data_IF_192685678637
#
_entry.id   IF_192685678637
#
_cell.length_a   1.000
_cell.length_b   1.000
_cell.length_c   1.000
_cell.angle_alpha   90.00
_cell.angle_beta   90.00
_cell.angle_gamma   90.00
#
_symmetry.space_group_name_H-M   'P 1'
#
loop_
_entity.id
_entity.type
_entity.pdbx_description
1 polymer ?
#
# COMPACT_ATOMS: atom_id res chain seq x y z
N UNK A 1 -15.06 11.34 -10.94
CA UNK A 1 -15.29 11.13 -9.53
C UNK A 1 -14.81 9.51 -9.55
N UNK A 2 -13.76 9.43 -8.90
CA UNK A 2 -13.33 7.92 -8.83
C UNK A 2 -13.18 6.91 -7.82
N UNK A 3 -13.42 5.71 -7.26
CA UNK A 3 -13.71 4.83 -6.38
C UNK A 3 -11.97 4.37 -5.69
N UNK A 4 -12.00 5.09 -4.73
CA UNK A 4 -10.58 4.70 -4.56
C UNK A 4 -10.76 3.26 -3.45
N UNK A 5 -9.93 2.39 -3.45
CA UNK A 5 -9.62 1.57 -1.99
C UNK A 5 -8.50 1.45 -1.32
N UNK A 6 -8.67 2.10 -0.36
CA UNK A 6 -7.11 1.96 0.99
C UNK A 6 -6.87 1.11 1.74
N UNK A 7 -6.48 0.29 1.55
CA UNK A 7 -5.64 -0.59 2.87
C UNK A 7 -5.34 -0.43 3.71
N UNK A 8 -5.60 -0.52 4.63
CA UNK A 8 -4.77 -0.21 6.07
C UNK A 8 -4.48 1.61 6.32
N UNK A 9 -5.90 1.98 6.59
CA UNK A 9 -6.28 3.06 6.70
C UNK A 9 -6.30 4.21 8.01
N UNK A 10 -6.32 2.95 8.98
CA UNK A 10 -6.71 3.17 10.72
C UNK A 10 -5.91 4.34 11.08
N UNK A 11 -4.56 4.60 10.66
CA UNK A 11 -3.56 5.68 11.08
C UNK A 11 -2.61 5.81 10.75
N UNK A 12 -1.37 6.63 10.15
CA UNK A 12 -0.11 7.19 9.72
C UNK A 12 -0.72 7.68 8.06
N UNK A 13 0.06 7.22 7.66
CA UNK A 13 -0.12 7.55 6.12
C UNK A 13 -1.03 6.81 5.16
N UNK A 14 -1.93 5.70 5.49
CA UNK A 14 -3.31 5.41 5.55
C UNK A 14 -4.28 5.81 5.54
N UNK A 15 -4.39 6.97 7.03
CA UNK A 15 -5.69 7.90 7.31
C UNK A 15 -5.25 9.33 6.71
N UNK A 16 -4.21 9.83 6.05
CA UNK A 16 -3.70 11.34 5.67
C UNK A 16 -4.10 10.99 3.90
N UNK A 17 -4.15 9.38 3.66
CA UNK A 17 -4.46 9.48 2.00
C UNK A 17 -5.79 9.42 2.21
N UNK A 18 -6.85 9.47 3.12
CA UNK A 18 -8.23 9.28 3.36
C UNK A 18 -8.80 10.56 3.38
N UNK A 19 -7.93 11.03 4.42
CA UNK A 19 -8.15 12.87 4.50
C UNK A 19 -8.50 13.59 3.54
N UNK A 20 -7.06 12.93 2.63
CA UNK A 20 -7.23 14.31 1.10
C UNK A 20 -7.35 13.84 0.56
N UNK A 21 -7.79 12.49 0.23
CA UNK A 21 -8.87 12.47 -1.17
C UNK A 21 -10.47 12.62 -0.57
N UNK A 22 -11.12 12.25 0.71
CA UNK A 22 -11.62 12.69 0.97
C UNK A 22 -12.44 14.44 1.09
N UNK A 23 -11.44 15.26 0.58
CA UNK A 23 -11.41 16.79 0.99
C UNK A 23 -11.88 16.92 -1.26
N UNK A 24 -11.90 16.14 -2.01
CA UNK A 24 -12.13 15.83 -3.07
C UNK A 24 -13.61 15.14 -3.43
N UNK A 25 -13.60 14.73 -4.79
CA UNK A 25 -14.81 14.32 -5.13
C UNK A 25 -15.17 12.96 -5.74
N UNK A 26 -14.71 12.06 -4.62
CA UNK A 26 -14.23 11.00 -4.72
C UNK A 26 -14.80 9.95 -3.46
N UNK A 27 -15.29 8.60 -4.03
CA UNK A 27 -15.73 7.42 -3.54
C UNK A 27 -14.31 7.04 -2.89
N UNK A 28 -14.64 6.75 -1.52
CA UNK A 28 -13.87 5.83 -0.87
C UNK A 28 -13.88 5.28 0.35
N UNK A 29 -13.28 3.72 -0.43
CA UNK A 29 -13.75 2.36 1.04
C UNK A 29 -12.39 2.68 1.10
N UNK A 30 -12.45 2.81 2.53
CA UNK A 30 -11.39 2.72 4.14
C UNK A 30 -11.13 1.52 4.43
N UNK A 31 -10.05 0.72 4.87
CA UNK A 31 -9.89 -0.67 5.42
C UNK A 31 -9.05 -0.46 7.02
N UNK A 32 -9.47 -1.19 7.78
CA UNK A 32 -9.13 -1.04 9.39
C UNK A 32 -9.29 -2.86 9.69
N UNK A 33 -8.35 -3.11 10.59
CA UNK A 33 -8.23 -4.44 11.09
C UNK A 33 -9.79 -4.62 12.50
N UNK A 34 -9.82 -3.12 12.68
CA UNK A 34 -10.97 -3.15 13.65
C UNK A 34 -12.03 -1.79 13.75
N UNK A 35 -13.24 -1.66 12.99
CA UNK A 35 -13.55 -0.39 13.00
C UNK A 35 -13.65 0.50 14.69
N UNK A 36 -14.48 -0.46 15.63
CA UNK A 36 -14.53 0.46 16.54
C UNK A 36 -13.08 0.99 17.54
N UNK A 37 -12.10 0.73 16.92
CA UNK A 37 -10.74 1.50 17.20
C UNK A 37 -10.12 2.54 16.55
N UNK A 38 -10.99 2.50 15.47
CA UNK A 38 -10.52 3.51 14.39
C UNK A 38 -11.45 5.12 14.27
N UNK A 39 -11.10 5.75 15.39
CA UNK A 39 -11.96 7.18 15.65
C UNK A 39 -11.96 7.86 15.01
N UNK A 40 -10.62 8.31 14.21
CA UNK A 40 -10.28 9.46 13.52
C UNK A 40 -10.71 8.96 11.97
N UNK A 41 -10.82 7.49 11.75
CA UNK A 41 -11.76 7.58 10.23
C UNK A 41 -12.88 7.26 10.23
N UNK A 42 -13.75 6.85 11.57
CA UNK A 42 -15.24 6.91 11.65
C UNK A 42 -15.41 8.53 11.72
N UNK A 43 -14.61 9.57 11.87
CA UNK A 43 -15.04 11.40 12.01
C UNK A 43 -14.88 11.72 10.38
N UNK A 44 -14.51 10.74 9.26
CA UNK A 44 -14.39 11.30 7.83
C UNK A 44 -15.91 11.31 7.28
N UNK A 45 -16.45 12.25 6.98
CA UNK A 45 -17.88 11.59 6.36
C UNK A 45 -17.02 11.62 4.86
N UNK A 46 -18.34 10.66 3.90
CA UNK A 46 -18.18 10.23 2.72
C UNK A 46 -17.54 8.97 2.46
N UNK A 47 -17.21 8.83 3.37
CA UNK A 47 -16.30 7.18 3.39
C UNK A 47 -16.94 5.81 3.79
N UNK A 48 -16.61 4.66 2.83
CA UNK A 48 -16.96 4.03 3.60
C UNK A 48 -16.00 3.27 4.10
N UNK A 49 -16.03 1.98 5.44
CA UNK A 49 -14.89 2.13 6.52
C UNK A 49 -15.71 0.64 6.39
N UNK A 50 -14.46 -0.71 5.84
CA UNK A 50 -14.68 -1.96 5.76
C UNK A 50 -13.41 -2.50 6.75
N UNK A 51 -14.14 -4.12 7.39
CA UNK A 51 -12.91 -4.47 7.93
C UNK A 51 -11.98 -5.50 7.06
N UNK A 52 -10.87 -5.81 7.44
CA UNK A 52 -10.24 -6.03 6.65
C UNK A 52 -8.86 -6.90 7.76
N UNK A 53 -8.57 -8.30 8.26
CA UNK A 53 -7.53 -8.89 8.94
C UNK A 53 -6.57 -9.38 7.34
N UNK A 54 -5.63 -8.93 6.95
CA UNK A 54 -4.22 -9.24 6.28
C UNK A 54 -3.78 -10.77 6.80
N UNK A 55 -3.83 -10.91 8.38
CA UNK A 55 -3.45 -12.24 8.96
C UNK A 55 -4.14 -13.30 8.46
N UNK A 56 -5.26 -12.87 8.27
CA UNK A 56 -6.68 -14.13 8.15
C UNK A 56 -7.06 -14.07 6.60
N UNK A 57 -7.02 -15.24 6.21
CA UNK A 57 -7.48 -15.71 4.55
C UNK A 57 -8.66 -15.83 4.74
N UNK A 58 -9.43 -16.32 5.75
CA UNK A 58 -11.21 -15.93 5.97
C UNK A 58 -11.51 -14.23 6.05
N UNK A 59 -10.58 -13.13 6.20
CA UNK A 59 -11.04 -11.86 6.34
C UNK A 59 -11.08 -11.23 4.94
N UNK A 60 -9.67 -12.57 4.36
CA UNK A 60 -9.53 -11.18 2.83
C UNK A 60 -10.50 -11.79 2.32
N UNK A 61 -11.21 -13.17 2.14
CA UNK A 61 -12.25 -13.55 1.07
C UNK A 61 -13.20 -12.83 1.34
N UNK A 62 -13.99 -13.02 2.85
CA UNK A 62 -15.28 -11.91 2.90
C UNK A 62 -15.08 -10.80 2.67
N UNK A 63 -14.19 -9.74 2.93
CA UNK A 63 -13.55 -8.45 2.44
C UNK A 63 -14.08 -8.54 0.78
N UNK A 64 -13.31 -9.18 0.29
CA UNK A 64 -13.52 -9.74 -1.48
C UNK A 64 -14.64 -9.99 -1.98
N UNK A 65 -15.08 -10.93 -0.98
CA UNK A 65 -17.00 -10.75 -1.35
C UNK A 65 -17.78 -9.96 -1.04
N UNK A 66 -17.42 -9.19 0.15
CA UNK A 66 -18.39 -7.64 0.59
C UNK A 66 -18.30 -6.53 -1.06
N UNK A 67 -16.71 -6.76 -1.34
CA UNK A 67 -16.48 -5.61 -2.50
C UNK A 67 -17.61 -5.95 -4.14
N UNK A 68 -17.74 -7.51 -3.87
CA UNK A 68 -18.89 -7.86 -4.98
C UNK A 68 -18.94 -7.30 -6.51
N UNK A 69 -19.47 -6.78 -7.11
CA UNK A 69 -19.36 -6.18 -8.26
C UNK A 69 -19.16 -4.42 -8.23
N UNK A 70 -18.34 -4.03 -7.32
CA UNK A 70 -18.52 -2.55 -7.18
C UNK A 70 -16.65 -2.40 -7.75
N UNK A 71 -16.81 -1.18 -9.02
CA UNK A 71 -16.24 -0.90 -9.83
C UNK A 71 -14.71 -0.20 -8.77
N UNK A 72 -13.70 -0.33 -9.05
CA UNK A 72 -12.66 -0.05 -8.70
C UNK A 72 -11.52 0.92 -9.83
N UNK A 73 -11.24 2.13 -8.96
CA UNK A 73 -10.49 2.80 -10.13
C UNK A 73 -9.12 3.35 -9.86
N UNK A 74 -8.65 3.08 -8.16
CA UNK A 74 -7.46 3.31 -7.80
C UNK A 74 -7.40 2.36 -6.40
N UNK A 75 -6.26 1.02 -6.39
CA UNK A 75 -6.40 0.38 -5.37
C UNK A 75 -5.29 0.97 -4.36
N UNK A 76 -4.91 1.30 -3.70
CA UNK A 76 -4.00 2.04 -2.58
C UNK A 76 -3.53 0.98 -1.66
N UNK A 77 -2.81 0.29 -1.98
CA UNK A 77 -1.87 -1.00 -0.85
C UNK A 77 -1.38 -0.48 0.19
N UNK A 78 -1.42 0.11 1.11
CA UNK A 78 -0.81 1.09 2.49
C UNK A 78 -0.42 0.05 3.39
N UNK A 79 -1.13 -0.75 4.27
CA UNK A 79 -1.06 -1.60 4.95
C UNK A 79 0.63 -2.31 4.91
N UNK A 80 1.05 -2.21 6.21
CA UNK A 80 2.63 -2.96 6.43
C UNK A 80 2.91 -3.23 7.72
N UNK A 81 3.79 -4.03 8.32
CA UNK A 81 4.53 -3.82 9.33
C UNK A 81 5.89 -3.90 9.18
N UNK A 82 6.23 -3.89 10.26
CA UNK A 82 7.92 -3.36 10.61
C UNK A 82 7.88 -4.61 11.85
N UNK A 83 8.76 -5.40 12.41
CA UNK A 83 8.82 -6.24 13.37
C UNK A 83 9.93 -6.18 14.14
N UNK A 84 10.11 -5.38 15.49
CA UNK A 84 11.16 -5.22 16.21
C UNK A 84 11.75 -6.74 16.51
N UNK A 85 11.65 -7.58 16.09
CA UNK A 85 11.99 -9.39 16.05
C UNK A 85 13.23 -9.44 15.40
N UNK A 86 13.19 -8.19 14.66
CA UNK A 86 14.63 -8.13 13.67
C UNK A 86 15.99 -7.71 13.94
N UNK A 87 15.37 -6.92 15.23
CA UNK A 87 16.49 -6.18 15.51
C UNK A 87 17.40 -7.10 16.97
N UNK A 88 16.80 -8.59 17.09
CA UNK A 88 17.38 -9.18 18.10
C UNK A 88 18.40 -9.72 17.13
N UNK A 89 19.13 -10.43 18.30
CA UNK A 89 20.95 -11.20 18.05
C UNK A 89 20.12 -12.65 17.31
N UNK A 90 18.78 -13.54 18.15
CA UNK A 90 18.38 -14.90 17.51
C UNK A 90 16.98 -14.10 17.03
N UNK A 91 16.88 -14.36 15.30
CA UNK A 91 16.04 -13.85 14.11
C UNK A 91 14.78 -15.20 14.19
N UNK A 92 13.41 -15.00 14.91
CA UNK A 92 12.26 -14.94 14.69
C UNK A 92 11.87 -16.00 13.32
N UNK A 93 12.10 -16.54 13.19
CA UNK A 93 11.38 -17.41 11.29
C UNK A 93 9.63 -16.52 11.76
N UNK A 94 9.22 -17.11 12.74
CA UNK A 94 7.51 -16.29 12.14
C UNK A 94 6.90 -14.99 12.12
N UNK A 95 8.14 -14.52 12.85
CA UNK A 95 7.72 -13.31 12.91
C UNK A 95 8.25 -12.68 11.53
N UNK A 96 9.13 -13.12 10.94
CA UNK A 96 9.91 -12.74 9.45
C UNK A 96 8.77 -13.39 8.05
N UNK A 97 8.33 -14.67 8.39
CA UNK A 97 7.26 -15.15 7.36
C UNK A 97 6.04 -14.23 7.51
N UNK A 98 5.31 -13.90 8.89
CA UNK A 98 4.31 -12.80 8.88
C UNK A 98 4.37 -11.69 8.19
N UNK A 99 5.69 -11.25 8.39
CA UNK A 99 6.37 -9.72 7.87
C UNK A 99 6.13 -9.75 6.63
N UNK A 100 6.92 -11.09 5.49
CA UNK A 100 6.70 -11.25 4.38
C UNK A 100 5.28 -11.38 3.86
N UNK A 101 4.39 -12.31 4.82
CA UNK A 101 2.98 -12.48 4.20
C UNK A 101 2.56 -10.92 4.20
N UNK A 102 2.53 -10.26 5.14
CA UNK A 102 1.91 -9.04 4.88
C UNK A 102 2.14 -7.82 4.02
N UNK A 103 3.71 -7.91 3.84
CA UNK A 103 4.13 -6.95 3.48
C UNK A 103 4.13 -7.12 1.59
N UNK A 104 4.18 -8.28 1.60
CA UNK A 104 4.64 -8.88 0.16
C UNK A 104 3.30 -9.76 -0.37
N UNK A 105 3.15 -10.53 -0.12
CA UNK A 105 2.25 -12.01 -0.62
C UNK A 105 0.67 -11.41 -0.15
N UNK A 106 0.27 -10.91 0.71
CA UNK A 106 -1.39 -10.82 0.57
C UNK A 106 -1.83 -9.51 -0.29
N UNK A 107 -0.46 -8.27 -0.20
CA UNK A 107 -1.11 -7.12 -1.13
C UNK A 107 -1.35 -7.59 -2.72
N UNK A 108 -0.37 -8.54 -3.29
CA UNK A 108 -0.65 -9.58 -4.89
C UNK A 108 -2.01 -10.26 -4.82
N UNK A 109 -1.35 -11.05 -3.54
CA UNK A 109 -3.22 -11.97 -3.62
C UNK A 109 -4.76 -11.00 -3.71
N UNK A 110 -4.86 -10.04 -2.67
CA UNK A 110 -5.81 -9.33 -3.03
C UNK A 110 -5.79 -8.51 -3.93
N UNK A 111 -4.72 -7.24 -4.77
CA UNK A 111 -4.91 -6.72 -5.93
C UNK A 111 -5.87 -7.92 -6.93
N UNK A 112 -4.76 -9.27 -7.08
CA UNK A 112 -5.67 -10.30 -7.26
C UNK A 112 -6.77 -10.71 -7.79
N UNK A 113 -7.26 -10.89 -6.73
CA UNK A 113 -8.93 -10.89 -6.23
C UNK A 113 -9.29 -10.10 -6.79
N UNK A 114 -8.90 -8.52 -6.97
CA UNK A 114 -10.00 -7.47 -6.83
C UNK A 114 -9.88 -6.97 -8.30
N UNK A 115 -9.20 -7.73 -9.36
CA UNK A 115 -8.86 -7.79 -10.76
C UNK A 115 -9.87 -7.54 -11.67
N UNK A 116 -11.28 -7.86 -11.65
CA UNK A 116 -12.19 -7.80 -12.07
C UNK A 116 -12.94 -6.37 -11.96
N UNK A 117 -12.80 -6.13 -10.52
CA UNK A 117 -12.80 -4.34 -10.04
C UNK A 117 -12.58 -3.56 -10.53
N UNK A 118 -10.93 -3.93 -10.59
CA UNK A 118 -10.07 -2.86 -11.28
C UNK A 118 -9.94 -2.40 -12.98
N UNK A 119 -10.78 -3.64 -13.58
CA UNK A 119 -11.23 -3.51 -15.13
C UNK A 119 -12.31 -3.28 -15.33
N UNK A 120 -13.36 -3.22 -14.45
CA UNK A 120 -14.37 -1.97 -14.36
C UNK A 120 -13.90 -0.41 -13.97
N UNK A 121 -12.83 -0.15 -13.58
CA UNK A 121 -12.53 1.25 -13.28
C UNK A 121 -12.16 1.76 -14.47
N UNK A 122 -12.46 3.24 -14.32
CA UNK A 122 -11.87 4.36 -15.22
C UNK A 122 -10.08 4.45 -15.60
N UNK A 123 -9.61 4.62 -14.40
CA UNK A 123 -8.27 5.11 -13.79
C UNK A 123 -7.69 3.99 -13.84
N UNK A 124 -7.51 2.61 -13.90
CA UNK A 124 -7.41 1.25 -13.35
C UNK A 124 -5.66 1.55 -12.72
N UNK A 125 -5.44 1.62 -11.53
CA UNK A 125 -4.45 1.84 -10.86
C UNK A 125 -4.44 0.92 -9.91
N UNK A 126 -2.94 0.55 -9.77
CA UNK A 126 -2.88 -0.58 -8.00
C UNK A 126 -1.81 0.45 -7.61
N UNK A 127 -1.30 0.79 -6.52
CA UNK A 127 -0.33 1.27 -5.78
C UNK A 127 0.11 0.76 -4.66
N UNK A 128 1.33 -0.32 -4.49
CA UNK A 128 1.53 -0.51 -3.20
C UNK A 128 2.68 0.33 -2.85
N UNK A 129 2.32 0.68 -1.37
CA UNK A 129 3.52 1.41 -0.44
C UNK A 129 4.53 0.34 -0.05
N UNK A 130 5.66 0.82 -0.78
CA UNK A 130 6.86 -0.01 -0.54
C UNK A 130 7.73 0.82 0.13
N UNK A 131 9.36 0.34 -0.13
CA UNK A 131 9.93 1.35 0.90
C UNK A 131 11.36 1.51 0.10
N UNK A 132 12.57 2.55 0.37
CA UNK A 132 13.56 2.84 -0.68
C UNK A 132 14.25 1.17 0.29
N UNK A 133 14.14 0.87 1.44
CA UNK A 133 14.80 -0.57 2.12
C UNK A 133 14.55 -1.94 1.00
N UNK A 134 13.58 -1.93 0.61
CA UNK A 134 13.41 -2.76 -0.52
C UNK A 134 14.35 -2.49 -1.88
N UNK A 135 14.76 -1.51 -2.02
CA UNK A 135 15.87 -1.89 -2.80
C UNK A 135 17.40 -2.71 -2.69
N UNK A 136 17.67 -3.54 -3.28
CA UNK A 136 18.75 -4.70 -2.75
C UNK A 136 20.12 -3.55 -3.25
N UNK A 137 20.31 -2.66 -4.57
CA UNK A 137 21.28 -1.65 -4.99
C UNK A 137 21.54 -0.97 -3.51
N UNK A 138 20.32 -0.27 -2.96
CA UNK A 138 20.69 0.56 -2.00
C UNK A 138 20.77 0.16 -0.67
N UNK A 139 21.42 -0.99 -0.87
CA UNK A 139 21.51 -1.19 1.09
C UNK A 139 22.69 -1.43 1.17
N UNK A 140 23.50 -0.53 1.41
CA UNK A 140 24.72 0.04 2.21
C UNK A 140 24.94 -0.27 3.57
N UNK A 141 23.94 -0.21 4.64
CA UNK A 141 23.77 -0.28 5.56
C UNK A 141 23.38 -2.01 6.26
N UNK A 142 23.16 -2.89 5.49
CA UNK A 142 22.72 -4.15 6.16
C UNK A 142 21.14 -4.41 7.22
N UNK A 143 21.01 -5.06 7.69
CA UNK A 143 19.81 -5.24 8.84
C UNK A 143 18.79 -5.23 8.35
N UNK A 144 17.85 -5.29 9.15
CA UNK A 144 16.41 -5.41 9.09
C UNK A 144 16.12 -6.43 7.95
N UNK A 145 16.56 -7.41 8.33
CA UNK A 145 16.67 -8.63 6.91
C UNK A 145 14.98 -8.50 7.24
N UNK A 146 13.86 -8.68 8.06
CA UNK A 146 12.21 -9.32 7.50
C UNK A 146 12.29 -8.03 6.42
N UNK A 147 11.92 -6.78 7.13
CA UNK A 147 11.57 -6.02 6.21
C UNK A 147 12.17 -5.43 4.46
N UNK A 148 13.55 -5.45 5.00
CA UNK A 148 14.76 -5.49 3.63
C UNK A 148 13.48 -6.60 2.71
N UNK A 149 13.97 -7.92 3.37
CA UNK A 149 13.20 -8.62 2.27
C UNK A 149 12.07 -8.57 1.95
N UNK A 150 11.19 -8.45 2.76
CA UNK A 150 9.80 -8.09 2.42
C UNK A 150 9.60 -7.43 1.54
N UNK A 151 9.92 -6.13 1.20
CA UNK A 151 9.67 -5.03 0.54
C UNK A 151 10.65 -5.22 -0.83
N UNK A 152 11.30 -5.81 -0.74
CA UNK A 152 12.19 -6.30 -2.31
C UNK A 152 11.26 -7.35 -3.06
N UNK A 153 10.78 -8.61 -2.07
CA UNK A 153 9.59 -9.37 -2.79
C UNK A 153 8.64 -8.58 -3.28
N UNK A 154 8.25 -7.49 -2.25
CA UNK A 154 6.67 -6.83 -2.71
C UNK A 154 7.12 -5.94 -4.32
N UNK A 155 8.52 -5.56 -4.53
CA UNK A 155 8.98 -5.10 -5.53
C UNK A 155 8.90 -5.29 -6.95
N UNK A 156 9.63 -7.26 -6.53
CA UNK A 156 9.63 -8.10 -7.68
C UNK A 156 8.12 -8.57 -8.05
N UNK A 157 7.13 -8.66 -7.23
CA UNK A 157 6.12 -9.16 -7.33
C UNK A 157 4.74 -8.21 -8.20
N UNK A 158 5.21 -7.06 -7.31
CA UNK A 158 4.65 -6.25 -8.24
C UNK A 158 4.70 -5.52 -9.58
N UNK A 159 6.13 -5.30 -9.83
CA UNK A 159 7.08 -5.46 -11.26
C UNK A 159 6.19 -6.70 -11.87
N UNK A 160 6.22 -7.89 -11.73
CA UNK A 160 5.74 -8.88 -12.82
C UNK A 160 4.22 -8.19 -12.73
N UNK A 161 3.45 -8.06 -12.13
CA UNK A 161 2.18 -7.85 -12.16
C UNK A 161 1.88 -6.58 -12.95
N UNK A 162 2.51 -5.43 -13.16
CA UNK A 162 2.39 -4.69 -13.94
C UNK A 162 2.99 -5.40 -15.88
N UNK A 163 3.41 -6.50 -15.44
CA UNK A 163 3.62 -6.95 -16.99
C UNK A 163 2.43 -7.50 -17.46
N UNK A 164 2.40 -8.44 -16.34
CA UNK A 164 0.96 -9.44 -16.58
C UNK A 164 -0.72 -8.88 -16.66
N UNK A 165 -0.42 -7.34 -16.55
CA UNK A 165 -2.13 -6.77 -16.27
C UNK A 165 -1.87 -5.73 -17.56
N UNK A 166 -0.67 -5.41 -17.92
CA UNK A 166 -0.70 -4.15 -19.11
C UNK A 166 -1.79 -4.35 -20.28
N UNK A 167 -2.27 -5.23 -20.96
CA UNK A 167 -3.48 -5.93 -21.88
C UNK A 167 -4.39 -5.52 -21.23
N UNK A 168 -4.43 -5.92 -19.69
CA UNK A 168 -5.67 -4.99 -19.38
C UNK A 168 -6.01 -3.76 -18.97
N UNK A 169 -5.10 -3.42 -19.46
CA UNK A 169 -5.09 -1.39 -19.16
C UNK A 169 -4.65 -1.28 -18.04
N UNK A 170 -4.38 -2.11 -16.89
CA UNK A 170 -4.32 -1.54 -15.72
C UNK A 170 -2.63 -1.17 -15.14
N UNK A 171 -2.40 -0.12 -14.69
CA UNK A 171 -1.24 0.75 -14.51
C UNK A 171 -0.52 0.00 -12.87
N UNK A 172 0.00 -0.24 -12.98
CA UNK A 172 0.86 -0.55 -11.38
C UNK A 172 2.01 0.06 -10.68
N UNK A 173 2.50 1.06 -9.94
CA UNK A 173 3.10 1.50 -9.03
C UNK A 173 3.61 1.39 -8.11
N UNK A 174 4.69 1.21 -7.61
CA UNK A 174 6.01 0.68 -6.20
C UNK A 174 6.19 2.19 -5.96
N UNK A 175 6.05 2.33 -4.71
CA UNK A 175 5.79 3.81 -4.61
C UNK A 175 6.72 3.80 -3.15
N UNK A 176 7.57 4.66 -2.90
CA UNK A 176 8.63 4.57 -1.60
C UNK A 176 7.97 6.23 -0.94
N UNK A 177 7.24 6.23 -0.16
CA UNK A 177 6.86 7.49 1.22
C UNK A 177 7.55 8.13 1.45
N UNK A 178 9.20 8.11 1.73
CA UNK A 178 10.04 8.50 2.36
C UNK A 178 10.37 8.16 3.22
N UNK A 179 11.40 9.19 4.03
CA UNK A 179 11.07 8.66 5.44
C UNK A 179 10.55 9.70 6.40
N UNK A 180 8.94 9.18 6.95
CA UNK A 180 7.95 9.95 7.37
C UNK A 180 7.71 9.67 8.98
N UNK A 181 7.52 10.88 9.76
CA UNK A 181 7.21 10.57 11.01
C UNK A 181 6.22 10.15 11.36
N UNK A 182 6.13 8.71 11.34
CA UNK A 182 5.24 7.59 11.84
C UNK A 182 5.42 6.66 12.69
N UNK A 183 4.67 6.34 13.27
CA UNK A 183 5.18 5.06 14.31
C UNK A 183 5.85 4.03 14.16
N UNK A 184 5.92 3.76 12.69
CA UNK A 184 6.93 2.76 12.26
C UNK A 184 8.77 3.61 11.71
N UNK A 185 8.41 5.50 11.24
CA UNK A 185 9.33 6.02 10.94
C UNK A 185 10.17 6.22 11.94
N UNK A 186 9.94 6.72 13.43
CA UNK A 186 9.70 7.42 14.71
C UNK A 186 9.71 9.04 14.24
N UNK A 187 10.71 9.54 15.43
CA UNK A 187 10.58 10.94 15.44
C UNK A 187 11.69 11.90 14.65
N UNK A 188 12.65 10.76 14.37
CA UNK A 188 13.70 11.17 13.81
C UNK A 188 13.53 11.88 12.25
N UNK A 189 12.48 11.16 11.90
CA UNK A 189 12.17 11.52 9.99
C UNK A 189 12.14 12.47 10.05
N UNK A 190 12.55 12.78 8.38
CA UNK A 190 12.66 14.46 8.06
C UNK A 190 11.26 15.08 7.64
N UNK A 191 10.39 13.70 6.93
CA UNK A 191 9.54 14.47 6.06
C UNK A 191 7.52 14.25 6.95
N UNK A 192 7.04 15.02 7.24
CA UNK A 192 5.50 15.33 7.61
C UNK A 192 4.56 14.41 6.84
N UNK A 193 3.61 13.39 7.70
CA UNK A 193 2.68 12.60 6.72
C UNK A 193 1.84 13.27 5.89
N UNK A 194 1.35 14.94 5.78
CA UNK A 194 0.81 15.50 5.05
C UNK A 194 1.25 15.44 3.63
N UNK A 195 2.26 16.23 3.94
CA UNK A 195 3.34 16.91 2.51
C UNK A 195 4.05 15.53 1.85
N UNK A 196 4.40 14.04 2.65
CA UNK A 196 4.15 13.10 2.10
C UNK A 196 3.38 12.79 1.01
N UNK A 197 2.10 12.62 1.57
CA UNK A 197 0.56 12.30 0.93
C UNK A 197 0.38 13.04 -0.26
N UNK A 198 0.43 14.35 -0.08
CA UNK A 198 0.18 15.01 -1.11
C UNK A 198 1.39 15.38 -2.37
N UNK A 199 2.40 15.04 -2.29
CA UNK A 199 3.39 14.50 -3.18
C UNK A 199 3.17 13.20 -3.44
N UNK A 200 2.80 12.02 -2.83
CA UNK A 200 2.48 10.55 -3.50
C UNK A 200 1.15 10.80 -4.04
N UNK A 201 0.00 11.50 -4.10
CA UNK A 201 -1.07 11.97 -4.57
C UNK A 201 -0.49 12.42 -6.20
N UNK A 202 0.26 13.41 -6.13
CA UNK A 202 0.66 13.46 -7.35
C UNK A 202 1.71 12.70 -8.73
N UNK A 203 2.03 12.08 -7.56
CA UNK A 203 2.57 10.49 -8.70
C UNK A 203 1.57 9.93 -9.01
N UNK A 204 0.69 9.36 -8.15
CA UNK A 204 -0.39 8.34 -8.77
C UNK A 204 -1.11 9.09 -9.71
N UNK A 205 -1.34 10.36 -9.90
CA UNK A 205 -2.41 10.67 -10.60
C UNK A 205 -1.53 10.91 -12.03
N UNK A 206 -0.17 10.89 -11.96
CA UNK A 206 0.90 10.88 -13.55
C UNK A 206 1.45 9.48 -13.47
N UNK A 207 0.12 8.65 -12.68
CA UNK A 207 0.61 7.12 -13.13
C UNK A 207 -0.10 6.35 -14.60
N UNK A 208 0.69 6.12 -15.86
CA UNK A 208 -0.38 5.46 -16.80
C UNK A 208 0.23 4.02 -16.73
N UNK A 209 0.04 3.64 -18.09
CA UNK A 209 0.49 2.64 -18.95
C UNK A 209 2.28 2.39 -19.30
N UNK A 210 2.50 3.78 -19.58
CA UNK A 210 3.84 3.86 -20.19
C UNK A 210 5.04 3.77 -18.92
N UNK A 211 4.30 4.09 -17.67
CA UNK A 211 5.23 4.51 -16.72
C UNK A 211 4.78 3.57 -15.23
N UNK A 212 4.08 2.38 -15.81
CA UNK A 212 3.47 0.82 -15.14
C UNK A 212 4.43 0.04 -14.67
N UNK A 213 4.91 -0.39 -13.36
CA UNK A 213 5.56 -1.15 -12.83
C UNK A 213 7.03 -0.82 -12.73
N UNK A 214 7.13 0.87 -12.36
CA UNK A 214 8.18 1.48 -12.05
C UNK A 214 7.78 1.65 -10.08
N UNK A 215 9.32 1.89 -10.18
CA UNK A 215 9.87 1.98 -8.87
C UNK A 215 10.05 3.36 -8.32
N UNK A 216 9.17 4.07 -7.46
CA UNK A 216 9.57 5.79 -7.60
C UNK A 216 9.59 6.17 -5.92
N UNK A 217 10.41 7.00 -5.40
CA UNK A 217 9.72 8.06 -4.38
C UNK A 217 8.77 9.11 -4.34
N UNK A 218 8.31 9.18 -3.21
CA UNK A 218 7.32 10.75 -3.09
C UNK A 218 7.42 11.20 -4.54
N UNK A 219 8.58 12.12 -4.55
CA UNK A 219 8.77 12.79 -5.60
C UNK A 219 8.67 12.58 -6.77
N UNK A 220 8.48 11.36 -7.21
CA UNK A 220 8.65 10.18 -8.40
C UNK A 220 9.77 10.74 -9.35
N UNK A 221 10.51 10.29 -8.45
CA UNK A 221 12.15 9.64 -8.56
C UNK A 221 11.91 8.92 -8.76
N UNK A 222 13.15 7.74 -9.93
CA UNK A 222 13.18 6.73 -10.10
C UNK A 222 14.22 6.23 -8.63
N UNK A 223 13.68 5.00 -7.75
CA UNK A 223 15.13 3.98 -7.16
C UNK A 223 15.10 3.01 -7.89
N UNK A 224 16.33 3.01 -7.45
CA UNK A 224 17.11 1.44 -7.92
C UNK A 224 16.51 0.01 -7.03
N UNK A 225 16.38 -0.89 -8.07
CA UNK A 225 16.15 -2.18 -7.68
C UNK A 225 16.48 -3.09 -6.51
#
# INVERSE_FOLDING_TARGET
MSNILIIGANRGLGLEFVKQYSNTNHNIIATTRNKDSSKELSEINNIDVAELDLTSDASVNSFVTSIGSQKIDILIHNAGIFSDEQLKEDLDTDAWMNEMRINAVIPIILARKLKNNLKMGSDKKVVFISSQMGSIDDNYSGRFYFYRSSKSALNSAARSLSIDWKEDGISVLILHPGWVKTDMGGTSAKLEIPESITRMINVINELNLDNSGSFLNYEGKKLEW
#
